data_IF_860631486887
#
_entry.id   IF_860631486887
#
_cell.length_a   1.000
_cell.length_b   1.000
_cell.length_c   1.000
_cell.angle_alpha   90.00
_cell.angle_beta   90.00
_cell.angle_gamma   90.00
#
_symmetry.space_group_name_H-M   'P 1'
#
loop_
_entity.id
_entity.type
_entity.pdbx_description
1 polymer ?
#
# COMPACT_ATOMS: atom_id res chain seq x y z
N UNK A 1 -31.84 -30.61 16.45
CA UNK A 1 -31.10 -29.55 15.47
C UNK A 1 -31.04 -28.29 15.82
N UNK A 2 -29.72 -27.84 15.85
CA UNK A 2 -29.82 -26.55 16.35
C UNK A 2 -29.06 -25.67 15.02
N UNK A 3 -29.66 -24.53 14.22
CA UNK A 3 -29.18 -23.79 13.51
C UNK A 3 -28.17 -22.85 14.12
N UNK A 4 -26.56 -23.03 13.58
CA UNK A 4 -25.64 -22.74 14.28
C UNK A 4 -26.05 -21.88 12.94
N UNK A 5 -26.49 -20.19 12.87
CA UNK A 5 -26.66 -19.09 12.52
C UNK A 5 -24.70 -18.61 11.93
N UNK A 6 -24.80 -18.96 10.60
CA UNK A 6 -23.33 -18.23 9.97
C UNK A 6 -23.41 -17.17 10.56
N UNK A 7 -21.87 -16.80 11.11
CA UNK A 7 -21.74 -15.22 11.62
C UNK A 7 -21.92 -14.12 10.22
N UNK A 8 -22.23 -13.51 10.55
CA UNK A 8 -22.33 -12.31 9.84
C UNK A 8 -21.68 -12.12 8.74
N UNK A 9 -21.43 -11.89 7.48
CA UNK A 9 -20.22 -11.41 6.67
C UNK A 9 -20.14 -10.06 7.01
N UNK A 10 -18.59 -9.58 7.07
CA UNK A 10 -18.09 -8.26 7.79
C UNK A 10 -18.67 -7.49 6.57
N UNK A 11 -19.65 -6.57 7.27
CA UNK A 11 -20.02 -5.23 6.26
C UNK A 11 -18.68 -4.75 6.34
N UNK A 12 -17.90 -4.53 5.64
CA UNK A 12 -16.62 -3.23 5.44
C UNK A 12 -17.52 -1.78 5.53
N UNK A 13 -17.67 -1.19 6.29
CA UNK A 13 -17.71 0.29 6.46
C UNK A 13 -17.95 1.05 5.09
N UNK A 14 -19.19 0.62 4.13
CA UNK A 14 -19.48 1.60 3.16
C UNK A 14 -19.67 2.98 4.19
N UNK A 15 -18.65 4.09 3.32
CA UNK A 15 -18.07 4.26 2.51
C UNK A 15 -17.72 6.11 2.24
N UNK A 16 -17.56 6.99 3.52
CA UNK A 16 -17.20 7.95 3.60
C UNK A 16 -15.71 7.99 3.82
N UNK A 17 -15.11 7.26 5.11
CA UNK A 17 -13.26 7.87 5.20
C UNK A 17 -12.75 7.31 3.77
N UNK A 18 -13.41 6.00 3.94
CA UNK A 18 -12.17 5.59 2.56
C UNK A 18 -12.37 6.22 1.30
N UNK A 19 -13.36 6.59 1.15
CA UNK A 19 -13.39 7.75 -0.27
C UNK A 19 -12.72 9.32 0.39
N UNK A 20 -12.39 9.71 1.23
CA UNK A 20 -11.80 10.55 2.06
C UNK A 20 -10.63 10.28 1.90
N UNK A 21 -10.14 9.45 2.52
CA UNK A 21 -8.58 8.95 2.55
C UNK A 21 -8.42 8.85 0.91
N UNK A 22 -9.15 8.26 -0.22
CA UNK A 22 -8.75 8.00 -1.31
C UNK A 22 -8.78 8.93 -2.05
N UNK A 23 -9.59 10.12 -1.95
CA UNK A 23 -9.75 11.64 -2.15
C UNK A 23 -8.37 12.58 -2.18
N UNK A 24 -7.86 12.26 -0.30
CA UNK A 24 -6.49 13.33 0.08
C UNK A 24 -5.78 12.69 -0.91
N UNK A 25 -5.05 11.28 -0.74
CA UNK A 25 -4.29 10.83 -1.84
C UNK A 25 -4.27 10.90 -2.84
N UNK A 26 -5.36 10.90 -4.13
CA UNK A 26 -5.38 11.49 -5.40
C UNK A 26 -4.88 12.91 -5.26
N UNK A 27 -5.70 13.86 -4.69
CA UNK A 27 -4.99 14.93 -4.25
C UNK A 27 -3.82 15.55 -4.21
N UNK A 28 -2.85 14.76 -3.11
CA UNK A 28 -1.16 14.46 -2.96
C UNK A 28 -1.25 14.60 -4.19
N UNK A 29 -1.10 13.27 -4.48
CA UNK A 29 -0.80 12.78 -6.09
C UNK A 29 -0.45 13.78 -7.03
N UNK A 30 -1.72 14.41 -7.04
CA UNK A 30 -2.17 15.33 -8.02
C UNK A 30 -1.44 16.84 -8.01
N UNK A 31 -1.23 16.97 -6.72
CA UNK A 31 -0.65 18.52 -6.17
C UNK A 31 1.01 17.92 -6.89
N UNK A 32 1.32 16.80 -6.16
CA UNK A 32 2.61 16.38 -6.56
C UNK A 32 2.86 16.53 -8.09
N UNK A 33 2.51 15.90 -8.67
CA UNK A 33 2.14 16.12 -10.28
C UNK A 33 2.71 16.98 -10.64
N UNK A 34 1.80 18.05 -10.38
CA UNK A 34 1.50 19.59 -10.71
C UNK A 34 2.63 20.64 -10.57
N UNK A 35 3.51 20.19 -9.23
CA UNK A 35 4.87 20.79 -9.21
C UNK A 35 5.82 20.00 -9.93
N UNK A 36 6.30 18.96 -9.79
CA UNK A 36 7.05 18.43 -10.54
C UNK A 36 7.33 18.66 -11.97
N UNK A 37 5.94 19.24 -12.32
CA UNK A 37 5.48 19.46 -14.15
C UNK A 37 5.96 21.18 -14.26
N UNK A 38 5.59 21.66 -13.25
CA UNK A 38 5.80 23.24 -12.86
C UNK A 38 7.17 24.05 -13.68
N UNK A 39 7.05 24.59 -14.53
CA UNK A 39 8.10 25.03 -15.22
C UNK A 39 9.16 23.82 -16.06
N UNK A 40 8.90 22.39 -16.21
CA UNK A 40 9.78 21.60 -16.64
C UNK A 40 9.65 21.64 -18.42
N UNK A 41 10.78 21.61 -19.14
CA UNK A 41 10.67 21.06 -20.44
C UNK A 41 10.25 20.41 -20.74
N UNK A 42 9.82 19.65 -21.86
CA UNK A 42 9.50 18.54 -22.61
C UNK A 42 10.03 16.85 -22.39
N UNK A 43 11.50 17.44 -22.16
CA UNK A 43 12.56 15.90 -21.86
C UNK A 43 12.18 15.79 -20.00
N UNK A 44 12.31 17.27 -19.48
CA UNK A 44 12.16 17.14 -17.91
C UNK A 44 10.92 16.09 -17.54
N UNK A 45 9.39 16.34 -18.49
CA UNK A 45 8.57 15.52 -18.31
C UNK A 45 8.29 14.42 -18.56
N UNK A 46 8.85 13.95 -19.94
CA UNK A 46 9.54 12.61 -20.36
C UNK A 46 10.28 12.02 -19.10
N UNK A 47 11.07 12.05 -18.66
CA UNK A 47 11.87 11.34 -17.62
C UNK A 47 10.97 11.62 -16.05
N UNK A 48 10.68 12.51 -15.58
CA UNK A 48 9.24 12.31 -14.71
C UNK A 48 8.71 11.31 -14.86
N UNK A 49 7.63 11.32 -16.05
CA UNK A 49 7.01 9.94 -16.76
C UNK A 49 7.14 8.80 -16.10
N UNK A 50 8.31 8.51 -16.70
CA UNK A 50 9.45 7.25 -16.70
C UNK A 50 9.92 6.83 -14.48
N UNK A 51 10.05 7.90 -14.31
CA UNK A 51 10.18 7.70 -13.11
C UNK A 51 8.73 7.68 -12.22
N UNK A 52 7.89 7.99 -12.51
CA UNK A 52 5.93 7.53 -12.11
C UNK A 52 6.16 5.96 -12.73
N UNK A 53 6.47 5.53 -13.87
CA UNK A 53 5.68 4.30 -14.41
C UNK A 53 7.03 3.84 -13.33
N UNK A 54 7.87 3.89 -13.00
CA UNK A 54 8.70 3.05 -11.81
C UNK A 54 7.92 2.96 -10.57
N UNK A 55 7.67 3.76 -10.32
CA UNK A 55 6.97 3.85 -8.46
C UNK A 55 6.03 2.96 -9.09
N UNK A 56 5.25 3.41 -9.69
CA UNK A 56 3.89 2.51 -10.74
C UNK A 56 4.21 0.68 -10.58
N UNK A 57 5.03 0.32 -10.92
CA UNK A 57 6.08 -0.88 -11.35
C UNK A 57 5.81 -1.55 -9.61
N UNK A 58 6.67 -0.97 -9.08
CA UNK A 58 6.22 -0.93 -7.75
C UNK A 58 5.31 -1.45 -6.61
N UNK A 59 4.39 0.01 -7.31
CA UNK A 59 2.96 -0.27 -6.37
C UNK A 59 2.29 -1.77 -7.27
N UNK A 60 2.28 -1.54 -8.49
CA UNK A 60 1.72 -2.69 -8.74
C UNK A 60 1.84 -4.28 -8.73
N UNK A 61 3.17 -4.26 -8.61
CA UNK A 61 3.95 -5.25 -8.01
C UNK A 61 3.42 -6.20 -6.82
N UNK A 62 2.81 -4.95 -5.73
CA UNK A 62 2.59 -5.55 -4.47
C UNK A 62 0.59 -5.90 -4.27
N UNK A 63 0.31 -4.46 -5.37
CA UNK A 63 -1.09 -4.19 -5.01
C UNK A 63 -1.80 -5.35 -5.28
N UNK A 64 -2.03 -5.95 -6.30
CA UNK A 64 -2.91 -7.00 -6.06
C UNK A 64 -2.72 -7.95 -5.35
N UNK A 65 -2.24 -8.59 -4.84
CA UNK A 65 -2.56 -9.24 -3.53
C UNK A 65 -3.16 -8.96 -2.19
N UNK A 66 -2.92 -7.85 -1.87
CA UNK A 66 -3.31 -6.61 -0.97
C UNK A 66 -4.72 -5.92 -0.89
N UNK A 67 -5.05 -5.96 -2.60
CA UNK A 67 -5.83 -5.33 -2.58
C UNK A 67 -7.23 -6.66 -2.71
N UNK A 68 -6.82 -7.22 -3.65
CA UNK A 68 -7.94 -7.74 -4.71
C UNK A 68 -8.27 -9.07 -3.90
N UNK A 69 -7.19 -9.77 -2.67
CA UNK A 69 -7.38 -10.76 -2.26
C UNK A 69 -7.08 -10.78 -0.93
N UNK A 70 -7.84 -12.28 0.02
CA UNK A 70 -9.05 -12.53 -0.46
C UNK A 70 -10.16 -11.55 -0.59
N UNK A 71 -10.88 -11.77 -1.29
CA UNK A 71 -12.09 -10.96 -1.92
C UNK A 71 -13.13 -11.44 -0.67
N UNK A 72 -13.30 -10.22 0.21
CA UNK A 72 -14.50 -9.81 0.97
C UNK A 72 -15.75 -11.01 0.61
N UNK A 73 -16.33 -10.94 -0.63
CA UNK A 73 -17.80 -11.20 -1.14
C UNK A 73 -17.35 -12.64 -1.72
N UNK A 74 -16.39 -13.03 -1.41
CA UNK A 74 -16.44 -14.45 -2.29
C UNK A 74 -17.87 -15.34 -1.70
N UNK A 75 -18.29 -15.27 -0.92
CA UNK A 75 -19.43 -16.36 -0.44
C UNK A 75 -20.63 -15.91 -1.03
N UNK A 76 -20.71 -14.60 -1.38
CA UNK A 76 -22.18 -14.12 -2.15
C UNK A 76 -21.51 -14.00 -3.84
N UNK A 77 -20.46 -14.01 -3.78
CA UNK A 77 -20.08 -14.44 -5.83
C UNK A 77 -20.22 -16.16 -5.98
N UNK A 78 -19.85 -17.17 -4.92
CA UNK A 78 -19.96 -18.10 -4.79
C UNK A 78 -21.80 -18.36 -5.60
N UNK A 79 -22.62 -17.96 -4.67
CA UNK A 79 -24.13 -18.32 -4.61
C UNK A 79 -24.95 -17.55 -5.51
N UNK A 80 -23.75 -16.68 -6.34
CA UNK A 80 -24.32 -16.29 -7.61
C UNK A 80 -24.02 -16.43 -8.78
N UNK A 81 -23.03 -17.80 -8.24
CA UNK A 81 -22.38 -18.23 -9.76
C UNK A 81 -21.90 -18.11 -10.88
N UNK A 82 -21.15 -16.63 -10.48
CA UNK A 82 -20.99 -15.64 -11.87
C UNK A 82 -19.86 -15.91 -13.06
N UNK A 83 -20.18 -16.07 -14.07
CA UNK A 83 -19.49 -16.44 -15.20
C UNK A 83 -17.94 -15.46 -15.40
N UNK A 84 -17.29 -16.43 -15.82
CA UNK A 84 -15.78 -15.77 -15.56
C UNK A 84 -15.64 -14.42 -16.21
N UNK A 85 -16.40 -13.59 -17.02
CA UNK A 85 -15.88 -12.45 -17.50
C UNK A 85 -16.61 -11.33 -16.38
N UNK A 86 -17.94 -11.65 -15.97
CA UNK A 86 -18.49 -10.73 -15.25
C UNK A 86 -17.09 -10.89 -13.35
N UNK A 87 -16.58 -12.49 -13.17
CA UNK A 87 -15.90 -11.96 -11.98
C UNK A 87 -14.53 -11.44 -12.51
N UNK A 88 -13.73 -11.26 -14.28
CA UNK A 88 -12.65 -10.55 -14.73
C UNK A 88 -13.30 -9.23 -14.60
N UNK A 89 -14.34 -8.39 -14.70
CA UNK A 89 -14.60 -7.31 -14.90
C UNK A 89 -14.47 -6.70 -13.63
N UNK A 90 -15.71 -7.40 -12.44
CA UNK A 90 -15.36 -7.52 -11.34
C UNK A 90 -14.32 -6.91 -10.72
N UNK A 91 -13.00 -7.90 -10.88
CA UNK A 91 -11.99 -7.76 -10.35
C UNK A 91 -11.12 -6.16 -10.66
N UNK A 92 -11.34 -6.22 -12.04
CA UNK A 92 -10.30 -4.61 -13.07
C UNK A 92 -11.45 -3.78 -12.33
N UNK A 93 -12.74 -3.44 -11.73
CA UNK A 93 -13.08 -2.24 -10.83
C UNK A 93 -12.71 -2.33 -9.85
N UNK A 94 -12.63 -3.73 -9.23
CA UNK A 94 -11.93 -2.84 -7.94
C UNK A 94 -10.16 -2.97 -7.99
N UNK A 95 -9.60 -3.08 -8.90
CA UNK A 95 -8.44 -2.34 -9.38
C UNK A 95 -8.16 -0.73 -9.80
N UNK A 96 -9.55 -0.12 -10.43
CA UNK A 96 -9.78 0.60 -10.90
C UNK A 96 -9.43 2.30 -10.30
N UNK A 97 -9.68 2.04 -9.00
CA UNK A 97 -9.07 3.42 -8.07
C UNK A 97 -7.79 3.22 -8.02
N UNK A 98 -7.12 2.01 -7.96
CA UNK A 98 -5.42 2.37 -8.11
C UNK A 98 -5.06 2.56 -9.95
N UNK A 99 -5.65 1.89 -10.56
CA UNK A 99 -5.40 2.51 -11.66
C UNK A 99 -5.35 4.51 -12.04
N UNK A 100 -6.45 4.69 -11.42
CA UNK A 100 -6.65 6.39 -11.02
C UNK A 100 -5.64 6.94 -10.56
N UNK A 101 -5.42 5.79 -9.36
CA UNK A 101 -4.58 6.69 -8.76
C UNK A 101 -2.61 6.96 -9.26
N UNK A 102 -2.77 5.98 -9.97
CA UNK A 102 -1.61 6.42 -11.35
C UNK A 102 -1.73 7.35 -12.69
N UNK A 103 -2.46 7.19 -13.00
CA UNK A 103 -3.11 7.88 -14.45
C UNK A 103 -3.21 9.27 -14.21
N UNK A 104 -4.07 9.38 -13.09
CA UNK A 104 -4.24 11.10 -13.19
C UNK A 104 -2.82 12.06 -12.94
N UNK A 105 -2.08 11.53 -12.11
CA UNK A 105 -0.99 12.55 -12.04
C UNK A 105 0.16 12.46 -12.97
N UNK A 106 -0.02 10.79 -13.94
CA UNK A 106 0.66 11.25 -14.88
C UNK A 106 0.13 12.15 -15.71
N UNK A 107 -1.15 12.24 -16.42
CA UNK A 107 -1.55 13.18 -16.86
C UNK A 107 -1.44 14.67 -16.84
N UNK A 108 -1.28 14.91 -15.32
CA UNK A 108 -1.25 15.92 -15.08
C UNK A 108 0.70 16.14 -14.52
N UNK A 109 0.89 15.03 -15.31
CA UNK A 109 2.75 15.54 -15.22
C UNK A 109 3.03 15.70 -17.24
N UNK A 110 2.28 15.53 -17.74
CA UNK A 110 2.49 15.68 -19.05
C UNK A 110 2.03 16.74 -19.37
N UNK A 111 0.73 17.23 -18.77
CA UNK A 111 0.25 18.73 -19.49
C UNK A 111 -0.41 19.45 -18.05
N UNK A 112 0.21 19.80 -17.09
CA UNK A 112 0.09 20.45 -15.91
C UNK A 112 0.83 21.88 -16.03
N UNK A 113 0.86 22.21 -17.16
CA UNK A 113 2.09 23.27 -17.32
C UNK A 113 0.72 24.47 -17.30
N UNK A 114 1.02 25.26 -16.69
CA UNK A 114 0.02 26.82 -16.26
C UNK A 114 0.57 28.11 -17.43
N UNK A 115 2.09 27.81 -17.58
CA UNK A 115 2.85 28.49 -18.45
C UNK A 115 2.40 28.54 -20.33
N UNK A 116 2.84 27.16 -20.35
CA UNK A 116 2.39 26.54 -22.05
C UNK A 116 1.46 25.48 -22.28
N UNK A 117 0.44 25.02 -21.50
CA UNK A 117 -0.42 24.11 -21.92
C UNK A 117 -0.48 23.61 -23.13
N UNK A 118 -0.61 24.88 -24.24
CA UNK A 118 -0.97 23.88 -25.41
C UNK A 118 0.66 23.90 -26.45
N UNK A 119 1.58 24.16 -26.11
CA UNK A 119 2.96 23.88 -26.99
C UNK A 119 3.32 22.39 -26.21
N UNK A 120 4.36 22.06 -27.50
CA UNK A 120 5.15 20.90 -27.40
C UNK A 120 3.88 20.04 -27.16
N UNK A 121 2.34 19.85 -27.86
CA UNK A 121 1.48 18.47 -27.61
C UNK A 121 1.54 17.06 -28.34
N UNK A 122 2.47 17.05 -29.34
CA UNK A 122 2.91 16.17 -29.69
C UNK A 122 4.13 15.22 -29.15
N UNK A 123 4.77 16.08 -28.32
CA UNK A 123 5.89 15.57 -27.69
C UNK A 123 5.48 15.25 -26.30
N UNK A 124 4.77 15.69 -25.41
CA UNK A 124 4.40 15.04 -24.03
C UNK A 124 3.25 14.48 -24.36
N UNK A 125 2.30 14.11 -25.16
CA UNK A 125 1.21 12.89 -25.52
C UNK A 125 2.30 11.92 -25.72
N UNK A 126 2.80 11.79 -27.13
CA UNK A 126 3.93 10.84 -26.97
C UNK A 126 4.87 10.28 -25.77
N UNK A 127 4.85 11.11 -24.67
CA UNK A 127 5.71 10.65 -23.76
C UNK A 127 4.57 10.03 -22.49
N UNK A 128 3.35 10.74 -22.63
CA UNK A 128 2.25 10.62 -21.86
C UNK A 128 1.95 9.14 -22.30
N UNK A 129 1.54 9.00 -23.21
CA UNK A 129 1.40 7.28 -24.26
C UNK A 129 2.41 6.16 -23.47
N UNK A 130 3.48 6.55 -23.76
CA UNK A 130 4.65 5.79 -23.36
C UNK A 130 4.54 5.80 -21.75
N UNK A 131 4.55 6.61 -20.61
CA UNK A 131 4.34 6.10 -19.11
C UNK A 131 3.23 5.67 -19.24
N UNK A 132 1.74 5.91 -19.97
CA UNK A 132 0.90 4.87 -19.64
C UNK A 132 0.78 3.56 -20.23
N UNK A 133 1.42 3.35 -20.87
CA UNK A 133 1.75 1.76 -21.49
C UNK A 133 2.58 1.22 -20.58
N UNK A 134 4.12 1.48 -19.69
CA UNK A 134 4.43 1.06 -18.84
C UNK A 134 3.19 0.97 -17.62
N UNK A 135 2.68 2.21 -17.19
CA UNK A 135 1.86 1.36 -16.27
C UNK A 135 0.55 0.71 -16.09
N UNK A 136 0.30 0.34 -17.13
CA UNK A 136 -1.36 -0.49 -17.93
C UNK A 136 -0.32 -1.84 -17.85
N UNK A 137 0.69 -1.71 -18.56
CA UNK A 137 1.29 -3.18 -18.67
C UNK A 137 2.06 -3.72 -17.76
N UNK A 138 2.44 -3.38 -16.49
CA UNK A 138 2.82 -3.88 -15.29
C UNK A 138 1.53 -3.73 -14.62
N UNK A 139 0.72 -3.04 -14.45
CA UNK A 139 -0.71 -3.55 -13.60
C UNK A 139 -1.14 -4.95 -14.43
N UNK A 140 -1.43 -4.91 -15.83
CA UNK A 140 -1.76 -5.87 -16.34
C UNK A 140 -1.38 -7.38 -16.08
N UNK A 141 0.23 -7.30 -16.26
CA UNK A 141 1.35 -8.02 -16.04
C UNK A 141 1.12 -9.00 -14.48
N UNK A 142 1.21 -7.70 -13.53
CA UNK A 142 0.87 -8.16 -11.88
C UNK A 142 -0.44 -8.35 -12.00
N UNK A 143 -1.28 -8.05 -12.24
CA UNK A 143 -2.83 -8.78 -11.94
C UNK A 143 -3.08 -9.96 -12.78
N UNK A 144 -2.32 -10.47 -13.96
CA UNK A 144 -2.67 -11.94 -14.57
C UNK A 144 -1.73 -12.68 -13.50
N UNK A 145 -0.62 -12.45 -13.19
CA UNK A 145 0.27 -13.15 -12.64
C UNK A 145 -0.24 -13.28 -11.29
N UNK A 146 -0.62 -12.47 -10.23
CA UNK A 146 -1.17 -12.93 -9.34
C UNK A 146 -2.38 -13.89 -9.23
N UNK A 147 -3.42 -13.60 -10.33
CA UNK A 147 -4.94 -14.00 -10.83
C UNK A 147 -4.96 -15.59 -10.64
N UNK A 148 -3.53 -15.31 -11.15
CA UNK A 148 -3.29 -17.25 -11.71
C UNK A 148 -2.52 -18.55 -11.12
N UNK A 149 -1.99 -17.65 -9.29
CA UNK A 149 -0.97 -18.09 -8.30
C UNK A 149 -1.56 -19.41 -7.70
N UNK A 150 -2.99 -18.86 -7.29
CA UNK A 150 -3.32 -20.12 -6.46
C UNK A 150 -3.28 -20.95 -6.36
N UNK A 151 -2.95 -21.79 -7.40
CA UNK A 151 -2.85 -23.10 -7.99
C UNK A 151 -1.00 -23.27 -7.87
N UNK A 152 -0.66 -23.01 -7.61
CA UNK A 152 0.99 -22.90 -7.57
C UNK A 152 1.21 -22.58 -6.01
N UNK A 153 0.50 -21.48 -5.56
CA UNK A 153 0.73 -21.60 -4.27
C UNK A 153 0.11 -22.89 -3.27
N UNK A 154 -0.57 -23.17 -3.36
CA UNK A 154 -1.56 -24.14 -3.45
C UNK A 154 -0.49 -25.58 -3.42
N UNK A 155 0.49 -25.92 -4.51
CA UNK A 155 1.00 -26.90 -4.69
C UNK A 155 2.38 -27.22 -4.37
N UNK A 156 2.60 -25.49 -3.60
CA UNK A 156 4.08 -25.28 -2.50
C UNK A 156 3.68 -25.58 -1.05
N UNK A 157 2.41 -24.71 -0.75
CA UNK A 157 2.27 -25.03 0.30
C UNK A 157 2.12 -27.03 0.72
N UNK A 158 0.97 -27.59 -0.18
CA UNK A 158 1.16 -28.57 -0.02
C UNK A 158 2.74 -29.78 -0.30
N UNK A 159 3.51 -29.18 -0.74
CA UNK A 159 5.22 -29.72 -0.89
C UNK A 159 5.75 -30.69 -1.88
N UNK A 160 3.99 -30.80 -3.25
CA UNK A 160 4.39 -31.01 -4.54
C UNK A 160 5.45 -30.17 -5.27
N UNK A 161 5.90 -29.05 -4.59
CA UNK A 161 6.73 -28.21 -5.65
C UNK A 161 7.66 -27.27 -4.39
N UNK A 162 8.39 -26.97 -4.57
CA UNK A 162 9.16 -25.89 -3.74
C UNK A 162 10.30 -26.80 -3.07
N UNK A 163 10.65 -27.93 -3.57
CA UNK A 163 11.53 -28.99 -2.66
C UNK A 163 13.25 -28.58 -2.41
N UNK A 164 13.44 -27.76 -3.40
CA UNK A 164 14.60 -27.30 -3.54
C UNK A 164 14.88 -26.14 -2.53
N UNK A 165 13.94 -25.46 -2.24
CA UNK A 165 13.77 -24.34 -1.06
C UNK A 165 13.66 -24.99 -0.39
N UNK A 166 13.08 -25.76 0.25
CA UNK A 166 12.53 -26.03 1.48
C UNK A 166 14.14 -27.22 2.19
N UNK A 167 14.90 -27.66 1.09
CA UNK A 167 16.14 -28.27 1.80
C UNK A 167 17.10 -26.80 2.22
N UNK A 168 17.20 -26.20 1.35
CA UNK A 168 17.89 -25.05 1.42
C UNK A 168 17.80 -24.24 2.59
N UNK A 169 16.15 -23.71 3.11
CA UNK A 169 15.94 -23.84 4.28
C UNK A 169 15.81 -24.68 5.51
N UNK A 170 16.08 -25.71 5.51
CA UNK A 170 16.05 -26.72 6.64
C UNK A 170 16.87 -26.94 6.88
N UNK A 171 17.88 -27.56 5.61
CA UNK A 171 18.67 -28.24 5.76
C UNK A 171 20.37 -27.29 6.03
N UNK A 172 20.00 -26.12 5.68
CA UNK A 172 20.82 -25.02 5.22
C UNK A 172 20.68 -23.68 6.15
N UNK A 173 19.29 -23.25 7.04
CA UNK A 173 19.11 -21.91 7.48
C UNK A 173 19.19 -20.76 6.68
N UNK A 174 19.16 -21.45 5.38
CA UNK A 174 19.01 -20.14 3.97
C UNK A 174 17.82 -20.35 3.63
N UNK A 175 17.52 -19.00 4.08
CA UNK A 175 15.75 -18.57 3.66
C UNK A 175 15.30 -17.47 4.52
N UNK A 176 14.01 -17.61 4.05
CA UNK A 176 12.91 -16.20 4.68
C UNK A 176 12.13 -17.17 5.29
N UNK A 177 12.26 -16.90 6.54
CA UNK A 177 10.96 -17.68 8.00
C UNK A 177 9.54 -17.12 6.80
N UNK A 178 8.87 -17.60 6.06
CA UNK A 178 7.42 -17.52 5.13
C UNK A 178 7.14 -19.00 5.49
N UNK A 179 5.40 -19.37 5.00
CA UNK A 179 5.09 -20.44 5.24
C UNK A 179 5.19 -20.54 3.68
N UNK A 180 5.95 -21.71 3.53
CA UNK A 180 5.85 -22.19 2.04
C UNK A 180 5.09 -21.99 0.87
N UNK A 181 3.65 -21.99 0.83
CA UNK A 181 2.43 -21.11 -0.02
C UNK A 181 2.60 -19.70 -0.25
N UNK A 182 3.30 -18.91 0.46
CA UNK A 182 3.67 -17.77 0.18
C UNK A 182 5.25 -17.53 -0.76
N UNK A 183 5.73 -18.22 -0.81
CA UNK A 183 7.04 -18.22 -1.76
C UNK A 183 7.17 -17.74 -3.19
N UNK A 184 5.50 -18.35 -4.12
CA UNK A 184 5.16 -17.92 -4.84
C UNK A 184 4.96 -16.71 -4.70
N UNK A 185 4.55 -16.19 -4.26
CA UNK A 185 3.75 -14.64 -3.97
C UNK A 185 4.69 -13.63 -3.76
N UNK A 186 5.93 -14.09 -2.96
CA UNK A 186 7.30 -13.42 -2.96
C UNK A 186 7.53 -13.14 -4.07
N UNK A 187 8.18 -14.47 -4.87
CA UNK A 187 9.05 -14.37 -6.30
C UNK A 187 8.03 -13.71 -7.25
N UNK A 188 6.39 -13.96 -7.12
CA UNK A 188 5.59 -13.15 -8.09
C UNK A 188 5.83 -12.00 -7.95
N UNK A 189 5.78 -11.52 -6.64
CA UNK A 189 6.37 -9.78 -6.51
C UNK A 189 7.38 -9.21 -7.09
N UNK A 190 8.53 -10.03 -6.55
CA UNK A 190 10.06 -9.70 -7.08
C UNK A 190 10.01 -9.79 -8.67
N UNK A 191 9.64 -10.39 -9.25
CA UNK A 191 9.20 -10.95 -10.62
C UNK A 191 8.95 -9.67 -11.38
N UNK A 192 7.03 -9.41 -11.31
CA UNK A 192 6.55 -8.62 -11.89
C UNK A 192 7.21 -7.04 -11.48
N UNK A 193 7.98 -6.65 -10.30
CA UNK A 193 8.73 -4.99 -9.67
C UNK A 193 9.60 -5.30 -11.06
N UNK A 194 10.63 -6.11 -11.27
CA UNK A 194 11.63 -6.31 -12.22
C UNK A 194 11.05 -6.45 -13.48
N UNK A 195 10.26 -6.85 -13.54
CA UNK A 195 10.03 -6.84 -15.35
C UNK A 195 9.77 -5.70 -15.79
N UNK A 196 8.62 -4.94 -14.20
CA UNK A 196 8.13 -3.40 -14.22
C UNK A 196 9.66 -2.68 -14.35
N UNK A 197 10.44 -2.61 -13.53
CA UNK A 197 11.45 -2.26 -13.98
C UNK A 197 12.88 -1.99 -15.03
N UNK A 198 12.86 -3.30 -15.80
CA UNK A 198 13.23 -3.48 -16.91
C UNK A 198 12.41 -2.82 -18.22
N UNK A 199 11.65 -2.93 -18.15
CA UNK A 199 10.70 -2.46 -18.86
C UNK A 199 10.82 -0.77 -18.90
N UNK A 200 10.67 -0.39 -17.49
CA UNK A 200 11.22 1.28 -17.92
C UNK A 200 12.42 1.67 -18.31
N UNK A 201 13.70 0.98 -17.90
CA UNK A 201 14.61 1.08 -17.89
C UNK A 201 15.16 0.58 -19.81
N UNK A 202 14.21 -0.04 -20.37
CA UNK A 202 14.42 -0.47 -21.81
C UNK A 202 14.59 0.67 -22.53
N UNK A 203 12.60 1.61 -22.23
CA UNK A 203 12.18 2.23 -22.61
C UNK A 203 12.91 3.94 -22.49
N UNK A 204 13.21 4.21 -21.06
CA UNK A 204 14.45 4.89 -21.05
C UNK A 204 15.90 5.58 -21.94
N UNK A 205 16.66 3.52 -22.22
CA UNK A 205 17.29 3.55 -22.66
C UNK A 205 17.27 3.90 -24.46
N UNK A 206 16.38 3.39 -24.69
CA UNK A 206 15.64 3.78 -25.89
C UNK A 206 15.48 5.15 -26.62
N UNK A 207 14.95 6.27 -25.48
CA UNK A 207 15.01 7.32 -25.76
C UNK A 207 16.14 8.39 -25.78
N UNK A 208 17.10 7.86 -24.48
CA UNK A 208 18.08 8.35 -24.17
C UNK A 208 19.09 8.56 -25.70
N UNK A 209 19.24 7.13 -26.33
CA UNK A 209 19.54 7.09 -27.74
C UNK A 209 19.14 7.65 -28.82
N UNK A 210 18.37 8.73 -28.52
CA UNK A 210 17.35 9.31 -29.87
C UNK A 210 16.15 8.04 -30.61
N UNK A 211 16.48 6.78 -29.83
CA UNK A 211 15.22 5.97 -30.92
C UNK A 211 14.04 6.17 -30.12
N UNK A 212 13.27 7.19 -30.54
CA UNK A 212 12.01 7.48 -29.62
C UNK A 212 10.91 6.29 -30.82
N UNK A 213 11.25 5.87 -31.72
CA UNK A 213 9.99 4.82 -31.96
C UNK A 213 10.13 3.39 -31.26
N UNK A 214 11.45 3.06 -30.91
CA UNK A 214 12.02 2.23 -30.26
C UNK A 214 11.17 1.89 -28.61
N UNK A 215 11.27 3.31 -28.22
CA UNK A 215 10.86 3.29 -27.14
C UNK A 215 9.24 2.87 -26.55
N UNK A 216 8.27 2.90 -27.29
CA UNK A 216 7.38 2.25 -27.55
C UNK A 216 7.10 0.68 -27.25
N UNK A 217 8.09 0.07 -27.13
CA UNK A 217 8.14 -1.44 -27.88
C UNK A 217 7.98 -2.25 -26.61
N UNK A 218 8.74 -1.60 -25.59
CA UNK A 218 8.81 -2.30 -24.20
C UNK A 218 7.78 -2.53 -23.43
N UNK A 219 7.35 -1.31 -23.65
CA UNK A 219 5.44 -1.51 -22.77
C UNK A 219 4.45 -1.96 -23.67
N UNK A 220 4.63 -2.31 -24.98
CA UNK A 220 3.70 -2.32 -25.78
C UNK A 220 3.74 -4.03 -26.09
N UNK A 221 5.08 -4.52 -25.96
CA UNK A 221 5.31 -6.16 -25.44
C UNK A 221 5.14 -6.68 -24.33
N UNK A 222 4.97 -5.65 -22.98
CA UNK A 222 4.33 -6.26 -22.12
C UNK A 222 3.07 -6.50 -22.15
N UNK A 223 2.18 -5.22 -22.70
CA UNK A 223 0.89 -5.47 -22.50
C UNK A 223 0.48 -6.13 -23.54
N UNK A 224 0.80 -6.43 -24.45
CA UNK A 224 0.49 -7.89 -25.71
C UNK A 224 0.91 -8.92 -24.60
N UNK A 225 2.04 -8.95 -23.93
CA UNK A 225 2.44 -10.76 -23.47
C UNK A 225 1.13 -10.80 -22.34
N UNK A 226 1.20 -9.95 -21.51
CA UNK A 226 0.41 -10.00 -20.47
C UNK A 226 -1.39 -9.81 -20.74
N UNK A 227 -1.54 -10.08 -21.98
CA UNK A 227 -3.14 -9.54 -22.84
C UNK A 227 -3.47 -10.88 -23.29
N UNK A 228 -2.30 -11.90 -23.78
CA UNK A 228 -1.94 -12.77 -24.29
C UNK A 228 -2.39 -13.83 -23.46
N UNK A 229 -0.93 -14.04 -22.00
CA UNK A 229 -1.58 -14.43 -20.77
C UNK A 229 -2.99 -14.80 -20.54
N UNK A 230 -4.12 -13.37 -20.48
CA UNK A 230 -4.92 -13.79 -19.96
C UNK A 230 -5.98 -14.03 -20.31
N UNK A 231 -6.29 -13.57 -22.28
CA UNK A 231 -6.67 -13.99 -22.67
C UNK A 231 -6.95 -15.73 -22.91
N UNK A 232 -5.69 -16.49 -22.62
CA UNK A 232 -5.92 -18.05 -22.44
C UNK A 232 -6.45 -18.22 -20.94
N UNK A 233 -6.22 -17.17 -20.11
CA UNK A 233 -6.95 -18.00 -18.75
C UNK A 233 -8.05 -17.52 -18.63
N UNK A 234 -9.37 -16.73 -19.41
CA UNK A 234 -10.23 -15.86 -19.08
C UNK A 234 -11.30 -17.03 -19.27
N UNK A 235 -11.42 -18.37 -19.97
CA UNK A 235 -12.41 -19.27 -20.05
C UNK A 235 -12.38 -19.86 -18.69
N UNK A 236 -11.28 -19.90 -17.60
CA UNK A 236 -11.23 -20.55 -16.53
C UNK A 236 -10.96 -19.81 -15.41
N UNK A 237 -11.57 -18.01 -15.93
CA UNK A 237 -11.32 -17.80 -14.65
C UNK A 237 -11.82 -17.61 -13.20
N UNK A 238 -12.91 -18.40 -13.40
CA UNK A 238 -13.82 -18.87 -12.20
C UNK A 238 -13.11 -19.92 -10.97
N UNK A 239 -12.32 -20.61 -11.74
CA UNK A 239 -11.01 -21.82 -11.25
C UNK A 239 -10.37 -20.51 -10.34
N UNK A 240 -9.24 -20.11 -11.28
CA UNK A 240 -8.13 -19.00 -10.91
C UNK A 240 -8.85 -18.45 -9.63
N UNK A 241 -9.68 -17.38 -10.11
CA UNK A 241 -10.37 -16.78 -8.66
C UNK A 241 -10.85 -17.17 -7.55
N UNK A 242 -11.48 -18.34 -7.56
CA UNK A 242 -12.09 -19.12 -6.18
C UNK A 242 -10.72 -19.61 -5.42
N UNK A 243 -9.75 -20.86 -6.32
CA UNK A 243 -8.07 -21.16 -5.54
C UNK A 243 -7.33 -19.68 -5.13
N UNK A 244 -7.55 -18.72 -5.99
CA UNK A 244 -6.71 -17.71 -5.28
C UNK A 244 -7.13 -16.98 -4.14
N UNK A 245 -7.98 -16.67 -4.40
CA UNK A 245 -9.08 -16.21 -2.84
C UNK A 245 -8.94 -17.23 -1.74
N UNK A 246 -9.29 -18.52 -1.93
CA UNK A 246 -9.31 -19.66 -0.94
C UNK A 246 -8.16 -19.43 -0.37
N UNK A 247 -6.73 -19.33 -1.28
CA UNK A 247 -5.32 -19.35 -0.36
C UNK A 247 -5.10 -18.52 0.18
N UNK A 248 -5.23 -17.39 0.12
CA UNK A 248 -4.86 -16.10 0.65
C UNK A 248 -6.13 -15.89 1.69
N UNK A 249 -7.08 -16.60 1.79
CA UNK A 249 -8.10 -16.46 2.85
C UNK A 249 -7.70 -17.24 4.16
N UNK A 250 -7.18 -19.14 3.79
CA UNK A 250 -6.34 -19.75 4.53
C UNK A 250 -5.34 -18.92 5.45
N UNK A 251 -4.46 -18.68 4.39
CA UNK A 251 -3.28 -17.85 4.29
C UNK A 251 -3.02 -16.33 5.44
N UNK A 252 -4.27 -15.79 5.34
CA UNK A 252 -4.46 -14.15 6.11
C UNK A 252 -5.18 -14.37 6.77
N UNK A 253 -6.12 -15.20 6.85
CA UNK A 253 -7.39 -15.63 7.67
C UNK A 253 -7.12 -16.53 8.60
N UNK A 254 -5.86 -16.99 8.89
CA UNK A 254 -5.84 -17.95 10.34
C UNK A 254 -6.43 -19.41 10.11
N UNK A 255 -5.85 -19.85 8.85
CA UNK A 255 -5.94 -21.37 8.59
C UNK A 255 -4.85 -21.46 8.95
N UNK A 256 -4.77 -22.30 10.13
CA UNK A 256 -3.43 -23.36 10.78
C UNK A 256 -2.12 -22.54 10.22
N UNK A 257 -2.22 -21.66 10.31
CA UNK A 257 -0.29 -21.53 10.27
C UNK A 257 -0.56 -20.60 11.26
N UNK A 258 -0.52 -21.03 12.55
CA UNK A 258 -0.27 -19.82 14.20
C UNK A 258 0.74 -18.62 13.21
N UNK A 259 0.17 -17.58 14.20
CA UNK A 259 1.30 -16.19 14.40
C UNK A 259 2.24 -16.35 14.93
N UNK A 260 3.01 -17.73 14.77
CA UNK A 260 3.97 -17.82 15.80
C UNK A 260 5.40 -17.16 15.25
N UNK A 261 5.48 -16.97 13.52
CA UNK A 261 6.88 -16.70 12.79
C UNK A 261 6.82 -15.40 12.54
N UNK A 262 5.84 -14.27 12.94
CA UNK A 262 6.18 -13.04 13.13
C UNK A 262 6.76 -13.11 15.01
N UNK A 263 7.95 -12.92 15.12
CA UNK A 263 8.69 -12.57 16.24
C UNK A 263 7.14 -11.10 17.07
N UNK A 264 6.66 -11.28 18.08
CA UNK A 264 6.00 -10.88 18.30
C UNK A 264 6.82 -9.42 19.36
N UNK A 265 6.66 -7.97 18.93
CA UNK A 265 7.36 -7.13 19.39
C UNK A 265 7.74 -7.74 21.18
N UNK A 266 8.97 -7.73 21.48
CA UNK A 266 8.87 -8.43 22.91
C UNK A 266 8.25 -7.02 23.53
N UNK A 267 7.64 -7.64 24.85
CA UNK A 267 7.35 -6.25 25.62
C UNK A 267 8.17 -5.64 25.83
N UNK A 268 9.15 -5.66 26.17
CA UNK A 268 10.50 -4.94 27.02
C UNK A 268 10.70 -4.07 25.48
N UNK A 269 10.84 -4.42 24.87
CA UNK A 269 10.92 -3.93 23.12
C UNK A 269 9.82 -2.47 23.55
N UNK A 270 9.33 -2.20 24.22
CA UNK A 270 8.34 -0.73 24.10
C UNK A 270 9.22 0.19 25.68
N UNK A 271 10.46 0.41 24.95
CA UNK A 271 11.05 0.71 26.45
C UNK A 271 10.27 2.07 26.59
N UNK A 272 9.86 2.57 25.09
CA UNK A 272 9.20 4.55 25.27
C UNK A 272 7.93 4.53 25.83
N UNK A 273 7.42 3.26 26.42
CA UNK A 273 5.87 3.23 26.98
C UNK A 273 6.47 3.23 28.47
N UNK A 274 5.80 3.84 29.36
CA UNK A 274 5.52 4.04 30.53
C UNK A 274 4.95 2.56 31.03
N UNK A 275 5.77 1.77 32.47
CA UNK A 275 4.90 1.05 32.86
C UNK A 275 3.32 0.65 32.78
N UNK A 276 2.64 2.01 33.46
CA UNK A 276 1.56 1.88 33.76
C UNK A 276 0.38 1.27 32.40
N UNK A 277 1.42 2.09 31.13
CA UNK A 277 0.21 1.99 29.57
C UNK A 277 0.92 0.55 28.86
N UNK A 278 2.43 0.03 29.38
CA UNK A 278 2.93 -1.17 28.18
C UNK A 278 1.76 -2.34 27.84
N UNK A 279 1.60 -2.57 29.12
CA UNK A 279 0.74 -3.90 28.52
C UNK A 279 -0.42 -3.55 27.29
N UNK A 280 -1.38 -2.90 27.45
CA UNK A 280 -2.22 -2.31 26.59
C UNK A 280 -1.48 -1.41 25.21
N UNK A 281 -0.42 -1.06 25.30
CA UNK A 281 -0.02 -0.52 24.33
C UNK A 281 0.65 -1.65 23.27
N UNK A 282 1.24 -2.54 24.33
CA UNK A 282 1.70 -3.78 23.22
C UNK A 282 0.76 -4.43 22.83
N UNK A 283 -0.42 -5.30 23.32
CA UNK A 283 -1.55 -5.20 23.16
C UNK A 283 -2.63 -4.23 21.55
N UNK A 284 -2.71 -3.43 21.61
CA UNK A 284 -2.94 -1.96 20.78
C UNK A 284 -1.82 -2.56 19.32
N UNK A 285 -0.87 -2.23 19.69
CA UNK A 285 0.62 -2.35 18.20
C UNK A 285 0.43 -3.78 17.86
N UNK A 286 0.51 -4.95 18.24
CA UNK A 286 -0.08 -6.06 17.63
C UNK A 286 -1.30 -6.14 17.10
N UNK A 287 -2.13 -5.60 17.58
CA UNK A 287 -3.68 -5.56 16.77
C UNK A 287 -3.38 -4.66 15.44
N UNK A 288 -2.74 -3.66 15.52
CA UNK A 288 -2.36 -2.41 14.66
C UNK A 288 -1.72 -3.04 13.14
N UNK A 289 -0.35 -3.85 13.90
CA UNK A 289 0.41 -4.41 12.83
C UNK A 289 0.09 -5.72 12.17
N UNK A 290 -1.00 -6.10 12.28
CA UNK A 290 -1.53 -7.51 12.36
C UNK A 290 -2.21 -7.03 10.97
N UNK A 291 -3.04 -5.44 10.79
CA UNK A 291 -3.96 -5.27 10.02
C UNK A 291 -3.68 -4.05 8.80
N UNK A 292 -2.29 -3.24 9.66
CA UNK A 292 -1.86 -2.46 8.49
C UNK A 292 -0.26 -2.69 8.46
N UNK A 293 0.68 -2.96 6.91
CA UNK A 293 1.59 -2.84 7.18
C UNK A 293 2.33 -1.33 7.59
N UNK A 294 1.88 -0.67 8.72
CA UNK A 294 2.40 1.06 8.50
C UNK A 294 3.79 1.31 8.63
N UNK A 295 4.27 0.46 9.08
CA UNK A 295 6.24 0.81 8.77
C UNK A 295 6.48 0.92 7.44
N UNK A 296 6.13 0.22 6.42
CA UNK A 296 6.18 0.02 4.93
C UNK A 296 5.63 0.91 4.35
N UNK A 297 4.37 2.06 4.52
CA UNK A 297 3.67 2.70 3.88
C UNK A 297 4.60 4.13 4.43
N UNK A 298 5.14 4.32 6.13
CA UNK A 298 5.67 5.05 6.56
C UNK A 298 6.95 5.28 6.07
N UNK A 299 7.87 4.66 5.76
CA UNK A 299 9.10 4.08 5.29
C UNK A 299 8.76 4.71 3.70
N UNK A 300 8.12 4.30 2.37
CA UNK A 300 7.87 4.66 1.42
C UNK A 300 7.48 6.06 1.59
N UNK A 301 6.64 6.65 2.28
CA UNK A 301 5.98 8.17 2.58
C UNK A 301 7.36 9.06 2.34
N UNK A 302 8.61 8.41 3.32
CA UNK A 302 9.43 9.25 3.35
C UNK A 302 10.78 8.98 2.71
N UNK A 303 10.99 8.31 1.99
CA UNK A 303 11.71 7.67 0.47
C UNK A 303 11.05 9.09 -0.30
N UNK A 304 9.76 9.16 -0.27
CA UNK A 304 8.84 9.79 -1.03
C UNK A 304 9.11 11.26 -0.94
N UNK A 305 9.40 11.89 0.65
CA UNK A 305 9.52 13.31 0.90
C UNK A 305 11.37 13.37 0.55
N UNK A 306 11.85 12.67 0.61
CA UNK A 306 13.27 12.83 0.22
C UNK A 306 13.60 13.65 -1.32
N UNK A 307 12.86 12.44 -2.37
CA UNK A 307 12.67 12.46 -3.44
C UNK A 307 12.00 13.75 -3.85
N UNK A 308 11.08 14.91 -2.86
CA UNK A 308 10.48 15.99 -3.31
C UNK A 308 11.74 16.86 -2.79
N UNK A 309 12.33 16.69 -1.50
CA UNK A 309 13.32 17.35 -0.75
C UNK A 309 14.84 17.33 -1.84
N UNK A 310 15.05 16.23 -2.55
CA UNK A 310 15.92 16.44 -3.45
C UNK A 310 15.87 17.31 -4.68
N UNK A 311 14.59 17.12 -5.50
CA UNK A 311 13.82 17.76 -6.69
C UNK A 311 13.68 19.31 -6.35
N UNK A 312 14.12 20.06 -5.38
CA UNK A 312 13.40 21.39 -4.51
C UNK A 312 12.28 21.54 -4.65
N UNK A 313 11.48 20.67 -4.28
CA UNK A 313 10.04 20.98 -4.19
C UNK A 313 9.55 22.27 -3.39
N UNK A 314 8.71 22.98 -3.60
CA UNK A 314 8.51 24.36 -3.20
C UNK A 314 7.62 23.88 -1.47
N UNK A 315 8.16 24.99 -0.26
CA UNK A 315 8.48 24.73 0.70
C UNK A 315 6.76 24.48 1.43
N UNK A 316 5.78 25.42 0.67
CA UNK A 316 4.64 24.63 1.03
C UNK A 316 3.81 23.28 0.60
N UNK A 317 4.29 23.08 -0.36
CA UNK A 317 4.06 21.29 -0.70
C UNK A 317 4.62 20.54 0.07
N UNK A 318 6.29 20.63 0.19
CA UNK A 318 6.74 19.68 1.66
C UNK A 318 6.02 19.59 2.53
N UNK A 319 5.41 20.82 3.19
CA UNK A 319 4.25 20.76 4.56
C UNK A 319 3.21 20.54 4.29
N UNK A 320 2.61 20.38 3.18
CA UNK A 320 1.42 19.78 3.02
C UNK A 320 1.45 18.03 3.12
N UNK A 321 2.89 17.86 2.16
CA UNK A 321 2.82 16.43 2.05
C UNK A 321 2.71 16.03 3.46
N UNK A 322 4.25 16.55 4.71
CA UNK A 322 4.38 16.19 5.78
C UNK A 322 3.09 16.06 6.84
N UNK A 323 2.01 17.00 6.77
CA UNK A 323 0.65 17.13 7.55
C UNK A 323 0.38 15.97 7.36
N UNK A 324 -0.10 15.50 5.61
CA UNK A 324 -0.75 14.50 5.30
C UNK A 324 -0.36 13.33 5.74
N UNK A 325 0.99 12.85 5.62
CA UNK A 325 1.76 11.65 6.62
C UNK A 325 1.49 11.26 7.64
N UNK A 326 1.77 12.30 8.51
CA UNK A 326 1.45 12.45 9.56
C UNK A 326 0.22 12.56 10.46
N UNK A 327 -0.39 12.77 9.95
CA UNK A 327 -2.09 12.70 10.05
C UNK A 327 -2.46 11.49 9.58
N UNK A 328 -2.18 11.13 8.56
CA UNK A 328 -2.67 9.50 7.76
C UNK A 328 -1.88 8.69 8.86
N UNK A 329 -1.19 8.91 9.39
CA UNK A 329 0.18 7.88 10.32
C UNK A 329 -1.16 8.13 11.87
N UNK A 330 -0.93 8.85 12.16
CA UNK A 330 -2.08 8.88 13.72
C UNK A 330 -3.63 8.46 13.56
N UNK A 331 -4.16 8.60 12.24
CA UNK A 331 -5.42 8.36 12.13
C UNK A 331 -5.61 6.90 11.71
N UNK A 332 -4.37 6.29 11.48
CA UNK A 332 -4.29 4.86 11.72
C UNK A 332 -4.67 3.79 13.14
N UNK A 333 -4.42 4.84 13.91
CA UNK A 333 -5.11 4.75 16.03
C UNK A 333 -7.04 4.61 15.30
N UNK A 334 -7.61 4.70 14.87
CA UNK A 334 -8.73 4.58 14.63
C UNK A 334 -9.12 3.72 14.18
N UNK A 335 -8.51 2.25 14.27
CA UNK A 335 -8.57 0.84 13.58
C UNK A 335 -8.58 0.41 15.17
N UNK A 336 -8.19 0.81 16.16
CA UNK A 336 -8.20 0.52 17.61
C UNK A 336 -9.28 0.40 17.93
N UNK A 337 -10.27 1.80 17.84
CA UNK A 337 -11.62 1.67 18.03
C UNK A 337 -12.64 1.02 17.20
N UNK A 338 -12.25 0.15 16.54
CA UNK A 338 -13.44 -0.61 15.65
C UNK A 338 -13.23 -1.83 16.60
N UNK A 339 -14.56 -2.53 16.64
CA UNK A 339 -15.17 -3.66 16.89
C UNK A 339 -14.37 -4.59 17.07
N UNK A 340 -13.52 -4.78 15.49
CA UNK A 340 -12.62 -6.17 15.21
C UNK A 340 -11.41 -6.01 15.69
N UNK A 341 -10.82 -4.76 16.06
CA UNK A 341 -9.95 -4.75 16.91
C UNK A 341 -9.69 -5.02 18.58
N UNK A 342 -10.67 -4.82 19.02
CA UNK A 342 -11.06 -4.90 20.50
C UNK A 342 -12.56 -4.85 20.25
N UNK A 343 -13.46 -5.76 21.38
CA UNK A 343 -14.72 -5.72 21.41
C UNK A 343 -14.81 -4.53 22.13
N UNK A 344 -15.84 -3.75 22.35
CA UNK A 344 -16.19 -2.16 23.24
C UNK A 344 -16.16 -3.21 24.96
N UNK A 345 -16.69 -3.51 25.09
CA UNK A 345 -16.81 -4.40 26.58
C UNK A 345 -15.10 -4.89 27.47
N UNK A 346 -14.34 -5.12 26.34
CA UNK A 346 -13.17 -5.35 26.80
C UNK A 346 -12.19 -4.27 26.84
N UNK A 347 -12.77 -3.21 26.12
CA UNK A 347 -11.64 -1.90 26.12
C UNK A 347 -12.06 -1.30 26.96
N UNK A 348 -13.39 -1.44 27.42
CA UNK A 348 -13.82 -0.73 28.94
C UNK A 348 -13.38 -1.61 30.20
N UNK A 349 -13.28 -2.27 30.38
CA UNK A 349 -13.14 -2.99 31.38
C UNK A 349 -11.54 -2.92 31.57
N UNK A 350 -11.22 -2.80 30.88
CA UNK A 350 -9.12 -2.62 30.63
C UNK A 350 -8.73 -2.07 31.64
N UNK A 351 -9.02 -0.80 31.23
CA UNK A 351 -8.19 0.56 31.74
C UNK A 351 -9.60 1.58 31.79
N UNK A 352 -8.91 2.95 32.42
CA UNK A 352 -9.42 3.52 32.20
C UNK A 352 -9.71 4.89 31.32
N UNK A 353 -10.53 6.06 30.99
CA UNK A 353 -10.54 6.45 29.39
C UNK A 353 -9.12 7.26 29.47
N UNK A 354 -8.85 7.61 30.65
CA UNK A 354 -8.13 8.64 30.22
C UNK A 354 -6.39 8.15 29.85
N UNK A 355 -6.23 6.59 30.65
CA UNK A 355 -5.76 5.47 30.23
C UNK A 355 -5.57 5.47 28.79
N UNK A 356 -6.48 5.02 28.55
CA UNK A 356 -6.80 4.78 26.86
C UNK A 356 -6.00 5.87 25.95
N UNK A 357 -6.39 6.58 26.66
CA UNK A 357 -5.54 8.21 25.97
C UNK A 357 -3.92 8.08 25.79
N UNK A 358 -3.67 8.03 26.87
CA UNK A 358 -2.22 7.96 27.37
C UNK A 358 -1.86 6.46 26.43
N UNK A 359 -2.25 5.08 26.77
CA UNK A 359 -2.03 4.11 25.91
C UNK A 359 -1.66 3.76 24.11
N UNK A 360 -2.90 4.86 23.86
CA UNK A 360 -2.91 4.96 21.64
C UNK A 360 -2.18 6.28 21.86
N UNK A 361 -1.74 7.35 22.65
CA UNK A 361 -1.09 8.17 22.30
C UNK A 361 0.40 7.79 22.02
N UNK A 362 1.07 7.23 23.36
CA UNK A 362 2.07 6.08 23.03
C UNK A 362 2.10 5.09 21.79
N UNK A 363 1.32 4.45 21.77
CA UNK A 363 1.19 3.73 20.32
C UNK A 363 1.14 4.71 18.69
N UNK A 364 0.78 5.15 18.96
CA UNK A 364 1.00 6.45 17.70
C UNK A 364 2.82 7.21 17.84
N UNK A 365 3.12 7.79 19.26
CA UNK A 365 4.39 7.98 19.02
C UNK A 365 5.78 6.58 18.77
N UNK A 366 5.18 5.52 18.50
CA UNK A 366 6.36 5.20 18.09
C UNK A 366 7.15 5.01 17.09
N UNK A 367 6.37 5.85 16.30
CA UNK A 367 7.35 6.51 14.90
C UNK A 367 8.21 7.76 14.83
N UNK A 368 8.22 8.43 16.21
CA UNK A 368 8.64 9.71 16.32
C UNK A 368 10.16 9.25 16.16
N UNK A 369 10.52 8.50 17.08
CA UNK A 369 12.37 8.67 16.58
C UNK A 369 12.74 8.38 15.07
N UNK A 370 11.91 7.42 14.42
CA UNK A 370 11.99 7.33 12.81
C UNK A 370 11.92 8.39 11.97
N UNK A 371 10.57 9.33 12.54
CA UNK A 371 10.14 10.47 11.60
C UNK A 371 11.42 11.16 11.70
N UNK A 372 11.47 12.01 13.12
CA UNK A 372 12.63 12.99 13.15
C UNK A 372 14.25 12.45 13.02
N UNK A 373 14.72 10.94 12.78
CA UNK A 373 15.65 10.80 12.28
C UNK A 373 15.74 10.83 10.74
N UNK A 374 14.34 10.89 10.06
CA UNK A 374 14.52 10.71 8.79
C UNK A 374 14.57 12.50 8.49
N UNK A 375 13.84 13.22 9.03
CA UNK A 375 13.91 14.65 8.50
C UNK A 375 15.37 15.11 8.95
N UNK A 376 15.74 14.72 10.18
CA UNK A 376 17.05 15.13 10.52
C UNK A 376 18.23 14.65 9.15
N UNK A 377 18.07 14.03 8.73
CA UNK A 377 18.92 13.24 7.12
C UNK A 377 18.64 14.64 6.20
N UNK A 378 17.13 14.91 6.34
CA UNK A 378 16.99 16.18 4.65
C UNK A 378 18.05 17.49 5.51
N UNK A 379 17.94 17.99 6.64
CA UNK A 379 18.60 19.16 6.90
C UNK A 379 19.98 18.53 7.08
N UNK A 380 20.24 17.79 7.32
CA UNK A 380 22.23 16.93 6.95
C UNK A 380 21.96 17.33 5.83
N UNK A 381 21.94 16.86 4.57
CA UNK A 381 22.01 16.69 3.36
C UNK A 381 21.65 17.61 2.36
N UNK A 382 20.84 18.94 3.10
CA UNK A 382 20.31 19.96 2.32
C UNK A 382 20.37 21.10 2.96
N UNK A 383 19.99 22.28 2.20
CA UNK A 383 20.58 23.60 3.02
C UNK A 383 19.15 24.10 2.94
N UNK A 384 17.97 23.93 2.76
CA UNK A 384 16.63 24.60 2.52
C UNK A 384 15.96 24.37 3.92
N UNK A 385 16.28 23.42 4.58
CA UNK A 385 15.38 23.43 6.19
C UNK A 385 16.44 23.04 7.28
N UNK A 386 16.49 23.81 8.03
CA UNK A 386 17.09 23.62 9.74
C UNK A 386 16.41 23.01 10.33
N UNK A 387 17.61 22.82 11.48
CA UNK A 387 16.77 22.11 13.09
C UNK A 387 16.00 22.34 13.81
N UNK A 388 15.55 24.15 13.22
CA UNK A 388 14.21 24.48 14.12
C UNK A 388 12.73 23.70 13.08
N UNK A 389 12.80 23.72 11.62
CA UNK A 389 11.82 23.12 11.01
C UNK A 389 11.81 21.48 11.43
N UNK A 390 13.06 20.34 11.71
CA UNK A 390 12.48 19.24 12.39
C UNK A 390 12.03 19.67 13.69
N UNK A 391 12.34 20.48 14.72
CA UNK A 391 11.63 21.11 16.07
C UNK A 391 10.06 21.03 16.10
N UNK A 392 9.52 21.83 15.14
CA UNK A 392 8.15 22.05 14.42
C UNK A 392 7.11 20.95 14.22
N UNK A 393 8.14 19.86 13.43
CA UNK A 393 7.62 18.84 13.30
C UNK A 393 7.79 17.60 14.21
N UNK A 394 8.36 17.48 15.00
CA UNK A 394 8.48 17.05 16.40
C UNK A 394 7.23 17.57 17.09
N UNK A 395 6.95 18.80 17.38
CA UNK A 395 5.93 19.11 17.66
C UNK A 395 4.66 18.66 17.73
N UNK A 396 4.65 19.02 16.43
CA UNK A 396 3.04 18.61 15.26
C UNK A 396 2.71 17.04 15.83
N UNK A 397 3.96 15.95 15.05
CA UNK A 397 3.75 14.67 15.57
C UNK A 397 2.97 14.21 16.65
N UNK A 398 3.99 15.33 17.93
CA UNK A 398 3.28 15.30 19.54
C UNK A 398 2.06 15.55 19.16
N UNK A 399 1.47 16.80 19.30
CA UNK A 399 0.20 17.15 19.15
C UNK A 399 -0.84 16.22 18.79
N UNK A 400 -0.05 15.89 17.11
CA UNK A 400 -1.15 14.93 16.36
C UNK A 400 -1.83 13.81 17.00
N UNK A 401 -0.77 13.15 17.54
CA UNK A 401 -0.83 11.76 18.55
C UNK A 401 -1.54 11.88 19.36
N UNK A 402 -1.68 13.09 20.43
CA UNK A 402 -2.65 13.02 21.32
C UNK A 402 -3.71 13.90 21.22
N UNK A 403 -4.53 14.04 19.87
CA UNK A 403 -5.41 14.93 19.64
C UNK A 403 -6.36 13.57 19.20
N UNK A 404 -5.57 12.32 17.96
CA UNK A 404 -6.01 11.52 17.69
C UNK A 404 -6.60 10.47 18.66
N UNK A 405 -5.56 10.17 19.41
CA UNK A 405 -5.59 9.15 20.72
C UNK A 405 -6.98 9.62 21.43
N UNK A 406 -7.04 11.03 21.78
CA UNK A 406 -8.31 11.71 22.40
C UNK A 406 -9.81 11.55 21.99
N UNK A 407 -9.66 11.87 20.45
CA UNK A 407 -11.13 11.76 19.72
C UNK A 407 -10.94 10.09 19.54
N UNK A 408 -10.44 9.12 18.92
CA UNK A 408 -10.64 8.17 19.21
C UNK A 408 -11.30 7.06 20.66
N UNK A 409 -10.84 7.64 21.35
CA UNK A 409 -10.87 7.03 23.12
C UNK A 409 -12.67 7.83 23.24
N UNK A 410 -12.65 9.01 22.81
CA UNK A 410 -13.86 9.52 23.35
C UNK A 410 -15.07 9.41 22.44
N UNK A 411 -14.56 8.87 21.20
CA UNK A 411 -15.64 8.28 20.16
C UNK A 411 -15.73 6.22 20.18
N UNK A 412 -15.04 6.15 21.25
CA UNK A 412 -15.61 4.85 21.43
C UNK A 412 -15.69 4.03 23.23
N UNK A 413 -15.11 4.62 24.27
CA UNK A 413 -15.27 4.90 25.58
C UNK A 413 -15.66 5.69 26.40
N UNK A 414 -15.97 6.66 25.53
CA UNK A 414 -16.47 8.22 26.28
C UNK A 414 -17.90 8.46 26.42
N UNK A 415 -18.99 7.54 25.55
CA UNK A 415 -20.25 7.92 25.35
C UNK A 415 -21.15 6.97 26.46
N UNK A 416 -20.72 6.65 27.74
CA UNK A 416 -21.08 5.62 28.46
C UNK A 416 -21.45 6.60 30.22
N UNK A 417 -20.88 7.54 29.86
CA UNK A 417 -21.23 8.31 31.46
C UNK A 417 -22.20 9.32 31.48
N UNK A 418 -23.08 9.48 30.40
CA UNK A 418 -24.44 10.29 30.34
C UNK A 418 -24.95 9.01 30.45
N UNK A 419 -25.07 7.85 30.89
CA UNK A 419 -26.24 7.00 31.01
C UNK A 419 -26.34 6.28 32.01
N UNK A 420 -25.19 6.70 33.01
CA UNK A 420 -25.39 6.08 34.61
C UNK A 420 -26.22 7.06 35.56
#
# INVERSE_FOLDING_TARGET
>A
MLSRSLPAPIRHVRGGASRLAYGLLLGVLSAAALLLAAGADPGARAAGLRLWALAGAGVFAVAPPNVLFPDPNVSMLQRLNWSPPRLLRYQARRLGPLVLLAVVPAVLVAYGDSGSPLQHLGVKTVALGQGLLLIGGTALDSFVHFATLGARSQAWHEGRSGQWYARAVEEQGQGISLPRGLVPALFATTRCFAVGVGVVVATAAAAANGLHGLAWVPGALLVGWAGVRLWRSRAAYDRHFYHTTAFYAEVLGGGTVAATDREPVPYDALYWVPARWRPAAWASIRQLDRRLPLGRLVAVAHLGLWLFCIRGGAPAFITGYLTLVFTGQVAACAVLGTPSAAPRPFQRALQSVGDWIGTRTFVNLRWFGPHMGSLALVVLFGDVYGWAWVGTWAAVHVGLSAAAATAVTLATEGSVRSAA
#
